data_IF_910680897394
#
_entry.id   IF_910680897394
#
_cell.length_a   1.000
_cell.length_b   1.000
_cell.length_c   1.000
_cell.angle_alpha   90.00
_cell.angle_beta   90.00
_cell.angle_gamma   90.00
#
_symmetry.space_group_name_H-M   'P 1'
#
loop_
_entity.id
_entity.type
_entity.pdbx_description
1 polymer ?
#
# COMPACT_ATOMS: atom_id res chain seq x y z
N UNK A 1 -8.75 7.74 12.87
CA UNK A 1 -8.01 8.92 14.22
C UNK A 1 -7.12 10.09 13.20
N UNK A 2 -6.47 9.63 12.35
CA UNK A 2 -5.66 10.98 11.47
C UNK A 2 -6.04 11.46 10.42
N UNK A 3 -7.03 10.88 9.72
CA UNK A 3 -7.74 11.83 8.71
C UNK A 3 -8.63 12.59 9.92
N UNK A 4 -9.08 12.59 10.90
CA UNK A 4 -10.54 13.16 11.45
C UNK A 4 -9.92 14.61 11.80
N UNK A 5 -8.51 14.59 12.40
CA UNK A 5 -7.37 15.72 12.50
C UNK A 5 -7.30 16.79 10.98
N UNK A 6 -7.33 15.83 9.65
CA UNK A 6 -7.02 16.95 8.92
C UNK A 6 -8.26 17.15 8.48
N UNK A 7 -9.13 17.14 8.24
CA UNK A 7 -10.64 17.20 8.08
C UNK A 7 -11.90 17.94 8.88
N UNK A 8 -11.52 17.93 10.64
CA UNK A 8 -12.46 18.50 11.58
C UNK A 8 -11.96 19.99 11.99
N UNK A 9 -13.38 20.51 12.45
CA UNK A 9 -12.70 21.91 12.33
C UNK A 9 -12.52 22.53 13.51
N UNK A 10 -12.13 21.54 14.52
CA UNK A 10 -11.16 22.63 15.56
C UNK A 10 -9.73 21.86 15.65
N UNK A 11 -9.04 22.96 15.21
CA UNK A 11 -7.15 23.48 15.28
C UNK A 11 -6.64 21.90 14.48
N UNK A 12 -6.90 22.30 13.47
CA UNK A 12 -5.32 21.51 12.62
C UNK A 12 -4.65 21.37 13.19
N UNK A 13 -4.45 20.04 14.05
CA UNK A 13 -3.04 19.83 15.14
C UNK A 13 -1.99 19.80 14.01
N UNK A 14 -2.05 19.21 12.97
CA UNK A 14 -1.38 18.73 11.81
C UNK A 14 -1.42 19.27 10.44
N UNK A 15 -0.54 19.99 9.89
CA UNK A 15 -0.56 20.79 8.44
C UNK A 15 -0.45 19.61 7.28
N UNK A 16 0.12 18.58 7.73
CA UNK A 16 1.23 18.12 6.71
C UNK A 16 0.73 15.95 7.33
N UNK A 17 0.59 15.25 6.61
CA UNK A 17 0.36 13.97 6.68
C UNK A 17 0.99 13.02 5.66
N UNK A 18 1.40 11.91 5.85
CA UNK A 18 1.60 11.32 4.80
C UNK A 18 0.63 9.78 5.35
N UNK A 19 -0.09 10.14 3.91
CA UNK A 19 -1.29 9.27 4.09
C UNK A 19 -1.70 8.34 2.65
N UNK A 20 -2.10 6.92 3.33
CA UNK A 20 -2.57 5.27 2.00
C UNK A 20 -4.35 5.88 1.44
N UNK A 21 -3.91 5.39 0.38
CA UNK A 21 -5.48 5.93 -0.09
C UNK A 21 -6.45 5.07 0.22
N UNK A 22 -6.06 3.48 0.68
CA UNK A 22 -7.08 2.84 1.42
C UNK A 22 -7.72 3.65 2.94
N UNK A 23 -6.71 4.58 3.60
CA UNK A 23 -7.28 5.17 4.83
C UNK A 23 -8.24 5.89 4.52
N UNK A 24 -8.43 6.42 3.46
CA UNK A 24 -9.08 7.87 2.76
C UNK A 24 -10.77 7.15 1.99
N UNK A 25 -11.12 5.51 2.26
CA UNK A 25 -11.83 5.07 1.33
C UNK A 25 -13.43 5.17 2.13
N UNK A 26 -12.94 5.38 3.89
CA UNK A 26 -14.50 5.43 4.42
C UNK A 26 -14.70 7.35 4.07
N UNK A 27 -14.15 8.19 3.60
CA UNK A 27 -14.88 9.53 2.75
C UNK A 27 -14.77 9.31 1.28
N UNK A 28 -14.04 8.43 0.94
CA UNK A 28 -13.63 8.21 -0.84
C UNK A 28 -14.11 7.02 -1.10
N UNK A 29 -15.22 6.05 -1.13
CA UNK A 29 -15.65 4.79 -0.84
C UNK A 29 -14.97 3.96 -2.21
N UNK A 30 -14.91 4.64 -3.48
CA UNK A 30 -14.31 3.86 -5.05
C UNK A 30 -12.34 3.87 -4.55
N UNK A 31 -11.62 4.52 -3.69
CA UNK A 31 -10.93 4.24 -3.04
C UNK A 31 -10.37 3.25 -2.07
N UNK A 32 -10.94 2.49 -1.75
CA UNK A 32 -11.12 0.85 -1.74
C UNK A 32 -10.51 0.05 -2.27
N UNK A 33 -10.49 0.37 -3.37
CA UNK A 33 -9.74 -0.62 -4.97
C UNK A 33 -8.08 -0.46 -4.56
N UNK A 34 -7.61 0.89 -3.74
CA UNK A 34 -5.97 0.73 -3.98
C UNK A 34 -5.49 -0.22 -3.00
N UNK A 35 -6.44 -1.11 -2.10
CA UNK A 35 -6.10 -1.77 -1.28
C UNK A 35 -6.41 -3.25 -1.60
N UNK A 36 -6.79 -3.09 -2.82
CA UNK A 36 -7.15 -4.18 -3.72
C UNK A 36 -5.69 -5.37 -4.48
N UNK A 37 -5.35 -6.35 -4.02
CA UNK A 37 -4.58 -6.87 -4.49
C UNK A 37 -4.16 -7.25 -6.11
N UNK A 38 -2.99 -6.76 -6.44
CA UNK A 38 -2.67 -6.67 -7.56
C UNK A 38 -3.02 -5.87 -8.57
N UNK A 39 -3.77 -4.37 -8.23
CA UNK A 39 -3.84 -3.69 -8.76
C UNK A 39 -3.01 -2.60 -9.15
N UNK A 40 -1.92 -2.79 -9.27
CA UNK A 40 -0.60 -2.80 -9.51
C UNK A 40 0.26 -3.59 -10.07
N UNK A 41 1.26 -3.40 -11.39
CA UNK A 41 1.82 -5.11 -11.48
C UNK A 41 3.44 -4.64 -11.08
N UNK A 42 3.50 -2.99 -11.15
CA UNK A 42 5.26 -2.79 -11.24
C UNK A 42 5.07 -1.30 -10.73
N UNK A 43 6.63 -0.95 -9.73
CA UNK A 43 6.79 0.71 -9.44
C UNK A 43 6.21 1.44 -10.66
N UNK A 44 6.74 1.30 -11.77
CA UNK A 44 6.50 1.60 -13.26
C UNK A 44 4.98 2.24 -13.22
N UNK A 45 4.29 1.14 -13.11
CA UNK A 45 2.89 0.78 -13.91
C UNK A 45 2.37 2.07 -12.38
N UNK A 46 2.64 1.77 -11.31
CA UNK A 46 1.80 2.52 -9.79
C UNK A 46 2.83 4.19 -10.22
N UNK A 47 3.77 4.44 -10.46
CA UNK A 47 4.07 5.72 -11.11
C UNK A 47 3.29 6.62 -11.88
N UNK A 48 3.48 5.52 -12.89
CA UNK A 48 2.75 6.02 -14.20
C UNK A 48 1.43 6.42 -13.88
N UNK A 49 0.41 5.49 -13.38
CA UNK A 49 -0.78 5.84 -13.04
C UNK A 49 -0.77 7.55 -11.94
N UNK A 50 -0.47 7.10 -11.01
CA UNK A 50 -0.90 8.21 -9.42
C UNK A 50 0.14 9.06 -9.81
N UNK A 51 1.10 9.43 -10.55
CA UNK A 51 1.69 10.59 -10.66
C UNK A 51 1.61 11.25 -12.25
N UNK A 52 1.31 10.29 -13.19
CA UNK A 52 0.46 10.42 -14.26
C UNK A 52 -0.97 11.17 -14.86
N UNK A 53 -1.22 11.17 -15.67
CA UNK A 53 -2.49 11.86 -16.14
C UNK A 53 -3.52 11.39 -15.09
N UNK A 54 -4.09 10.33 -15.01
CA UNK A 54 -4.90 9.49 -14.03
C UNK A 54 -4.66 10.28 -12.52
N UNK A 55 -3.63 10.67 -12.42
CA UNK A 55 -3.40 10.59 -10.58
C UNK A 55 -3.38 12.65 -10.93
N UNK A 56 -2.91 13.08 -11.71
CA UNK A 56 -2.90 14.33 -11.65
C UNK A 56 -4.58 15.01 -12.01
N UNK A 57 -5.54 14.33 -12.49
CA UNK A 57 -6.13 15.10 -13.41
C UNK A 57 -7.41 14.34 -12.62
N UNK A 58 -7.60 13.28 -12.44
CA UNK A 58 -8.94 11.90 -11.52
C UNK A 58 -8.48 12.18 -10.28
N UNK A 59 -7.46 11.54 -9.68
CA UNK A 59 -7.32 11.09 -8.15
C UNK A 59 -7.26 12.78 -7.33
N UNK A 60 -6.33 13.15 -7.64
CA UNK A 60 -5.64 14.25 -6.54
C UNK A 60 -6.93 15.45 -6.83
N UNK A 61 -7.55 15.64 -7.63
CA UNK A 61 -8.58 16.81 -7.92
C UNK A 61 -9.85 16.40 -7.12
N UNK A 62 -9.95 15.33 -6.69
CA UNK A 62 -10.98 14.28 -6.10
C UNK A 62 -10.90 14.24 -4.98
N UNK A 63 -9.79 14.15 -4.26
CA UNK A 63 -9.33 14.38 -2.65
C UNK A 63 -9.35 15.42 -2.42
N UNK A 64 -8.56 16.73 -3.34
CA UNK A 64 -8.72 18.03 -2.74
C UNK A 64 -10.32 18.31 -2.69
N UNK A 65 -11.28 18.44 -3.57
CA UNK A 65 -12.49 18.63 -3.52
C UNK A 65 -13.51 17.94 -2.35
N UNK A 66 -13.25 16.92 -2.00
CA UNK A 66 -13.81 16.00 -1.09
C UNK A 66 -13.09 16.11 0.09
N UNK A 67 -12.22 16.46 0.34
CA UNK A 67 -11.56 16.33 1.17
C UNK A 67 -10.97 17.55 2.13
N UNK A 68 -10.61 18.80 1.43
CA UNK A 68 -9.92 20.17 1.78
C UNK A 68 -8.84 19.24 2.53
N UNK A 69 -8.02 18.62 0.96
CA UNK A 69 -6.22 18.11 1.18
C UNK A 69 -5.97 18.18 -0.08
N UNK A 70 -4.68 19.20 0.04
CA UNK A 70 -3.83 19.19 -1.43
C UNK A 70 -2.90 18.01 -1.25
N UNK A 71 -3.02 17.00 -2.11
CA UNK A 71 -1.91 15.83 -2.76
C UNK A 71 -0.76 16.30 -3.04
N UNK A 72 0.32 16.37 -2.90
CA UNK A 72 1.26 16.85 -3.64
C UNK A 72 2.04 15.63 -4.66
N UNK A 73 2.27 14.53 -3.90
CA UNK A 73 2.63 13.23 -4.77
C UNK A 73 2.49 12.49 -4.42
N UNK A 74 2.87 11.13 -4.99
CA UNK A 74 2.58 9.88 -4.62
C UNK A 74 4.31 8.85 -4.77
N UNK A 75 4.68 8.27 -3.22
CA UNK A 75 5.67 8.21 -3.25
C UNK A 75 6.04 6.63 -3.40
N UNK A 76 6.58 5.85 -3.54
CA UNK A 76 7.25 4.56 -3.61
C UNK A 76 6.96 4.13 -1.83
N UNK A 77 6.36 3.23 -1.36
CA UNK A 77 6.15 2.06 -0.10
C UNK A 77 7.15 1.20 -0.48
N UNK A 78 7.09 0.34 -1.30
CA UNK A 78 7.48 -0.88 -1.30
C UNK A 78 6.31 -1.78 -1.94
N UNK A 79 6.83 -3.38 -2.76
CA UNK A 79 6.07 -3.81 -2.96
C UNK A 79 5.76 -4.98 -1.36
N UNK A 80 4.33 -5.25 -1.23
CA UNK A 80 3.98 -6.00 -0.05
C UNK A 80 4.31 -7.43 -0.27
N UNK A 81 4.88 -8.21 0.84
CA UNK A 81 5.25 -9.70 0.66
C UNK A 81 4.42 -10.54 2.03
N UNK A 82 4.56 -11.61 1.94
CA UNK A 82 4.28 -12.64 3.42
C UNK A 82 5.29 -12.88 3.96
N UNK A 83 5.31 -12.53 5.28
CA UNK A 83 6.30 -12.76 6.30
C UNK A 83 5.43 -13.31 7.30
N UNK A 84 6.25 -14.89 7.72
CA UNK A 84 5.56 -15.88 8.40
C UNK A 84 5.97 -15.88 9.55
N UNK A 85 5.94 -16.21 10.85
CA UNK A 85 6.50 -16.87 12.01
C UNK A 85 7.26 -18.57 11.92
N UNK A 86 6.41 -19.31 11.79
CA UNK A 86 6.63 -20.92 11.35
C UNK A 86 6.04 -21.81 10.41
N UNK A 87 5.43 -21.40 9.19
CA UNK A 87 5.29 -21.65 8.09
C UNK A 87 5.77 -20.80 6.87
N UNK A 88 6.17 -21.74 5.93
CA UNK A 88 6.49 -21.41 4.98
C UNK A 88 4.97 -21.42 3.99
N UNK A 89 5.52 -20.53 2.96
CA UNK A 89 4.44 -20.04 1.95
C UNK A 89 5.28 -20.04 0.46
N UNK A 90 4.79 -21.30 -0.31
CA UNK A 90 5.16 -22.13 -1.68
C UNK A 90 4.11 -21.86 -2.23
N UNK A 91 2.77 -21.79 -1.69
CA UNK A 91 1.40 -22.15 -3.02
C UNK A 91 0.26 -20.32 -2.43
N UNK A 92 -0.82 -20.68 -2.98
CA UNK A 92 -2.05 -19.80 -2.76
C UNK A 92 -2.42 -20.84 -1.58
N UNK A 93 -2.42 -21.93 -1.96
CA UNK A 93 -3.34 -23.21 -0.48
C UNK A 93 -2.34 -22.57 1.04
N UNK A 94 -1.31 -22.44 0.68
CA UNK A 94 -0.93 -22.25 2.29
C UNK A 94 -1.15 -21.60 2.94
N UNK A 95 -1.82 -20.23 2.87
CA UNK A 95 -2.28 -19.42 3.53
C UNK A 95 -3.69 -19.84 3.99
N UNK A 96 -4.03 -21.00 3.83
CA UNK A 96 -5.13 -21.50 4.73
C UNK A 96 -4.71 -21.64 6.02
N UNK A 97 -5.57 -20.93 6.81
CA UNK A 97 -6.02 -21.44 8.10
C UNK A 97 -4.68 -19.75 8.99
N UNK A 98 -4.12 -19.45 8.17
CA UNK A 98 -3.23 -18.52 8.67
C UNK A 98 -3.43 -17.20 9.37
N UNK A 99 -3.13 -17.07 10.94
CA UNK A 99 -3.83 -15.33 11.34
C UNK A 99 -2.77 -14.28 10.94
N UNK A 100 -3.44 -14.18 9.81
CA UNK A 100 -2.67 -13.11 8.92
C UNK A 100 -3.06 -11.70 9.57
N UNK A 101 -1.46 -11.00 10.10
CA UNK A 101 -2.55 -9.44 10.95
C UNK A 101 -2.34 -8.81 9.48
N UNK A 102 -3.72 -7.92 9.52
CA UNK A 102 -3.83 -6.64 8.69
C UNK A 102 -4.10 -5.37 9.30
N UNK A 103 -4.12 -4.08 8.54
CA UNK A 103 -4.75 -2.69 8.70
C UNK A 103 -5.53 -2.82 9.43
N UNK A 104 -6.21 -2.29 10.63
CA UNK A 104 -7.75 -2.15 10.52
C UNK A 104 -8.78 -1.40 10.12
N UNK A 105 -8.55 -1.75 8.89
CA UNK A 105 -9.82 -1.38 8.00
C UNK A 105 -10.65 -2.47 6.51
N UNK A 106 -11.92 -2.35 6.68
CA UNK A 106 -12.85 -3.51 5.64
C UNK A 106 -11.73 -3.88 4.63
N UNK A 107 -10.69 -2.60 3.52
CA UNK A 107 -10.56 -3.37 2.60
C UNK A 107 -9.59 -4.18 2.71
N UNK A 108 -8.52 -3.68 3.51
CA UNK A 108 -7.01 -4.42 4.20
C UNK A 108 -7.65 -5.64 4.50
N UNK A 109 -8.95 -5.99 5.65
CA UNK A 109 -9.34 -7.20 6.10
C UNK A 109 -9.71 -8.03 4.97
N UNK A 110 -10.11 -7.52 4.27
CA UNK A 110 -10.82 -8.15 2.91
C UNK A 110 -9.69 -8.53 1.76
N UNK A 111 -8.63 -7.61 1.56
CA UNK A 111 -7.50 -8.18 1.24
C UNK A 111 -6.85 -9.86 1.89
N UNK A 112 -6.88 -9.93 3.16
CA UNK A 112 -6.37 -11.12 3.58
C UNK A 112 -7.00 -12.04 3.51
N UNK A 113 -8.73 -12.03 3.56
CA UNK A 113 -9.31 -12.82 2.88
C UNK A 113 -8.99 -13.38 1.38
N UNK A 114 -9.03 -12.25 0.46
CA UNK A 114 -8.75 -12.61 -0.50
C UNK A 114 -7.43 -13.31 -0.71
N UNK A 115 -6.54 -13.00 -0.08
CA UNK A 115 -5.01 -13.80 -0.15
C UNK A 115 -5.20 -15.24 0.15
N UNK A 116 -6.45 -15.80 1.16
CA UNK A 116 -6.79 -17.08 1.71
C UNK A 116 -6.62 -17.31 2.99
N UNK A 117 -5.93 -16.33 4.31
CA UNK A 117 -5.65 -16.23 4.83
C UNK A 117 -6.81 -16.15 6.13
N UNK A 118 -6.50 -16.01 7.18
CA UNK A 118 -7.58 -15.55 8.51
C UNK A 118 -7.08 -14.46 8.95
N UNK A 119 -7.53 -12.97 8.13
CA UNK A 119 -7.47 -11.46 8.44
C UNK A 119 -7.71 -11.06 10.23
N UNK A 120 -6.27 -10.63 10.86
CA UNK A 120 -6.30 -10.11 12.20
C UNK A 120 -6.47 -8.82 12.14
N UNK A 121 -7.21 -8.32 12.94
CA UNK A 121 -7.16 -6.69 13.01
C UNK A 121 -6.34 -6.12 14.11
N UNK A 122 -5.21 -5.37 13.55
CA UNK A 122 -4.00 -5.16 14.92
C UNK A 122 -3.29 -3.65 14.25
N UNK A 123 -3.20 -2.97 15.09
CA UNK A 123 -2.16 -1.62 14.88
C UNK A 123 -1.00 -2.30 14.69
N UNK A 124 -0.04 -1.28 13.84
CA UNK A 124 1.23 -1.02 13.39
C UNK A 124 1.90 -1.63 14.72
N UNK A 125 1.63 -0.77 16.02
CA UNK A 125 2.48 -0.52 16.94
C UNK A 125 2.29 -1.63 17.64
N UNK A 126 1.91 -2.81 17.85
CA UNK A 126 1.63 -3.78 18.50
C UNK A 126 1.74 -4.77 18.00
N UNK A 127 2.08 -4.75 16.24
CA UNK A 127 2.76 -6.14 15.54
C UNK A 127 3.93 -6.79 15.68
N UNK A 128 4.51 -6.17 16.10
CA UNK A 128 6.27 -7.28 16.61
C UNK A 128 5.90 -7.95 18.00
N UNK A 129 5.42 -7.62 19.46
CA UNK A 129 4.52 -8.30 20.14
C UNK A 129 3.14 -9.26 19.88
N UNK A 130 2.76 -8.74 18.70
CA UNK A 130 1.95 -10.56 18.46
C UNK A 130 2.65 -10.99 17.91
N UNK A 131 3.52 -10.80 16.93
CA UNK A 131 4.22 -11.77 16.29
C UNK A 131 5.42 -12.55 17.04
N UNK A 132 6.12 -11.74 18.20
CA UNK A 132 6.63 -12.21 19.18
C UNK A 132 6.01 -13.67 20.07
N UNK A 133 4.23 -13.32 20.68
CA UNK A 133 3.94 -13.75 21.27
C UNK A 133 3.03 -15.25 20.47
N UNK A 134 3.28 -15.39 19.50
CA UNK A 134 2.04 -16.03 18.55
C UNK A 134 0.33 -15.42 18.66
N UNK A 135 0.53 -14.50 18.79
CA UNK A 135 -1.15 -14.07 18.39
C UNK A 135 -1.68 -14.09 17.16
N UNK A 136 -0.29 -13.62 16.38
CA UNK A 136 -0.83 -13.73 14.99
C UNK A 136 0.10 -14.54 14.85
N UNK A 137 0.01 -14.98 13.08
CA UNK A 137 0.74 -16.28 12.75
C UNK A 137 1.84 -15.51 11.39
N UNK A 138 1.56 -14.11 10.75
CA UNK A 138 2.06 -13.41 10.26
C UNK A 138 1.30 -11.97 9.81
N UNK A 139 2.59 -11.41 9.09
CA UNK A 139 1.97 -10.15 8.40
C UNK A 139 2.34 -9.82 7.14
N UNK A 140 1.68 -8.84 6.56
CA UNK A 140 2.12 -8.42 5.32
C UNK A 140 2.88 -6.92 5.44
N UNK A 141 3.69 -6.55 4.71
CA UNK A 141 4.30 -5.33 4.50
C UNK A 141 5.76 -5.28 3.50
N UNK A 142 6.08 -4.50 3.16
CA UNK A 142 7.37 -4.39 2.09
C UNK A 142 8.32 -4.46 2.87
N UNK A 143 9.31 -4.84 2.09
CA UNK A 143 10.73 -5.31 2.81
C UNK A 143 11.05 -4.07 3.82
N UNK A 144 11.61 -3.25 3.49
CA UNK A 144 12.27 -1.79 4.11
C UNK A 144 11.41 -1.84 4.95
N UNK A 145 10.05 -2.56 5.46
CA UNK A 145 9.09 -2.13 6.17
C UNK A 145 9.64 -3.00 7.15
N UNK A 146 9.60 -4.39 7.25
CA UNK A 146 9.97 -5.80 7.40
C UNK A 146 11.40 -5.17 8.48
N UNK A 147 12.36 -4.65 7.93
CA UNK A 147 13.53 -4.54 8.23
C UNK A 147 13.46 -3.39 9.76
N UNK A 148 12.76 -1.99 9.20
CA UNK A 148 12.80 -1.36 10.00
C UNK A 148 12.25 -1.25 11.38
N UNK A 149 11.08 -2.38 11.55
CA UNK A 149 10.25 -2.69 12.12
C UNK A 149 10.93 -4.09 12.98
N UNK A 150 12.09 -4.07 12.75
CA UNK A 150 12.53 -5.82 13.32
C UNK A 150 11.89 -6.96 13.00
N UNK A 151 10.63 -7.09 12.15
CA UNK A 151 10.12 -8.32 11.48
C UNK A 151 10.84 -9.67 12.09
N UNK A 152 11.96 -9.63 11.35
CA UNK A 152 12.62 -10.56 10.72
C UNK A 152 13.45 -11.24 12.17
N UNK A 153 13.14 -10.54 13.26
CA UNK A 153 14.06 -10.97 14.62
C UNK A 153 12.93 -12.20 15.32
N UNK A 154 11.52 -11.90 14.84
CA UNK A 154 10.18 -13.28 15.27
C UNK A 154 9.37 -13.70 14.55
N UNK A 155 10.19 -13.58 13.06
CA UNK A 155 10.05 -14.43 12.07
C UNK A 155 10.67 -15.49 11.27
N UNK A 156 10.05 -16.13 10.42
CA UNK A 156 11.37 -17.05 9.98
C UNK A 156 11.37 -16.89 8.35
N UNK A 157 10.16 -16.81 7.64
CA UNK A 157 10.10 -16.91 6.09
C UNK A 157 9.65 -15.61 5.75
N UNK A 158 9.97 -14.90 4.15
CA UNK A 158 9.73 -14.25 3.66
C UNK A 158 8.66 -14.86 2.20
N UNK A 159 7.53 -15.07 2.02
CA UNK A 159 7.20 -15.24 0.38
C UNK A 159 6.83 -14.14 0.07
N UNK A 160 8.03 -14.00 -1.32
CA UNK A 160 7.73 -13.03 -2.40
C UNK A 160 6.83 -12.64 -2.91
N UNK A 161 4.94 -12.40 -2.45
CA UNK A 161 4.01 -12.32 -3.11
C UNK A 161 3.67 -11.35 -4.02
N UNK A 162 4.28 -10.10 -3.85
CA UNK A 162 4.54 -9.05 -4.56
C UNK A 162 2.95 -8.29 -5.03
N UNK A 163 1.91 -8.67 -3.63
CA UNK A 163 0.20 -8.69 -3.73
C UNK A 163 -0.12 -7.26 -3.73
N UNK A 164 0.13 -6.20 -3.12
CA UNK A 164 0.49 -4.70 -3.37
C UNK A 164 1.43 -4.06 -3.68
N UNK A 165 1.64 -3.33 -5.08
CA UNK A 165 2.72 -2.24 -4.75
C UNK A 165 1.87 -0.95 -4.02
N UNK A 166 2.73 -0.75 -2.99
CA UNK A 166 1.83 0.15 -2.03
C UNK A 166 2.93 1.63 -2.19
N UNK A 167 1.85 2.28 -2.23
CA UNK A 167 2.35 4.07 -2.21
C UNK A 167 1.61 4.93 -0.45
N UNK A 168 2.58 5.67 -0.32
CA UNK A 168 2.31 6.90 0.03
C UNK A 168 2.06 8.37 -0.31
N UNK A 169 1.01 9.07 0.09
CA UNK A 169 0.93 10.22 -0.29
C UNK A 169 1.21 11.50 0.74
N UNK A 170 1.89 12.57 0.03
CA UNK A 170 2.13 13.45 1.22
C UNK A 170 1.11 14.89 0.79
N UNK A 171 0.63 15.20 1.58
CA UNK A 171 -0.66 15.34 2.09
C UNK A 171 -0.32 16.72 2.53
N UNK A 172 -1.02 18.11 2.18
CA UNK A 172 -1.02 19.51 3.15
C UNK A 172 -2.16 20.03 3.25
N UNK A 173 -2.61 20.41 4.48
CA UNK A 173 -4.36 20.79 4.41
C UNK A 173 -4.62 21.94 3.70
N UNK A 174 -5.60 21.78 2.72
CA UNK A 174 -6.33 22.44 2.10
C UNK A 174 -6.09 24.36 2.16
N UNK A 175 -6.52 24.78 3.51
CA UNK A 175 -6.65 26.14 3.80
C UNK A 175 -4.84 26.60 4.12
N UNK A 176 -4.13 25.83 4.46
CA UNK A 176 -3.45 25.76 4.76
C UNK A 176 -2.49 25.90 3.24
N UNK A 177 -2.36 24.95 2.19
CA UNK A 177 -1.83 25.35 1.26
C UNK A 177 -2.78 26.67 0.31
N UNK A 178 -3.91 26.74 0.07
CA UNK A 178 -4.78 28.52 -0.16
C UNK A 178 -3.77 29.50 0.43
N UNK A 179 -3.50 29.50 1.84
CA UNK A 179 -3.08 30.44 1.91
C UNK A 179 -1.35 30.65 1.89
N UNK A 180 -0.71 30.16 0.88
CA UNK A 180 0.72 29.96 0.27
C UNK A 180 0.49 31.12 -0.73
N UNK A 181 1.65 31.85 -1.25
CA UNK A 181 1.96 32.40 -2.49
C UNK A 181 2.10 31.26 -3.46
N UNK A 182 1.95 31.54 -4.73
CA UNK A 182 2.11 30.89 -5.72
C UNK A 182 3.72 30.20 -5.62
N UNK A 183 4.70 30.84 -5.81
CA UNK A 183 6.16 30.67 -5.27
C UNK A 183 6.27 29.92 -4.28
N UNK A 184 5.63 29.91 -2.95
CA UNK A 184 5.57 28.77 -1.87
C UNK A 184 5.24 27.35 -2.03
N UNK A 185 4.02 27.58 -3.28
CA UNK A 185 3.23 26.17 -3.86
C UNK A 185 4.38 25.74 -4.80
N UNK A 186 4.98 26.51 -5.36
CA UNK A 186 5.94 25.93 -6.46
C UNK A 186 6.93 25.30 -5.85
N UNK A 187 7.79 25.76 -4.87
CA UNK A 187 8.85 25.58 -4.27
C UNK A 187 8.39 24.22 -3.46
N UNK A 188 7.14 24.24 -2.57
CA UNK A 188 6.74 23.25 -2.21
C UNK A 188 6.29 21.20 -2.74
N UNK A 189 6.00 21.88 -4.47
CA UNK A 189 5.67 21.37 -4.95
C UNK A 189 7.07 20.77 -5.86
N UNK A 190 7.97 21.57 -5.92
CA UNK A 190 9.34 21.05 -6.65
C UNK A 190 10.40 19.71 -5.50
N UNK A 191 10.10 20.55 -4.25
CA UNK A 191 11.25 19.82 -3.16
C UNK A 191 9.94 19.01 -3.13
N UNK A 192 8.78 18.73 -3.57
CA UNK A 192 7.74 16.93 -3.13
C UNK A 192 8.39 16.54 -4.51
N UNK A 193 8.72 16.74 -5.43
CA UNK A 193 8.94 15.75 -6.50
C UNK A 193 10.23 15.33 -6.05
N UNK A 194 11.45 16.02 -6.08
CA UNK A 194 12.56 15.80 -5.79
C UNK A 194 12.34 14.77 -4.93
N UNK A 195 12.31 15.41 -4.03
CA UNK A 195 12.08 14.32 -2.08
C UNK A 195 11.53 12.65 -2.62
N UNK A 196 10.14 12.58 -3.80
CA UNK A 196 9.66 11.38 -4.04
C UNK A 196 10.89 10.34 -5.02
N UNK A 197 11.92 11.14 -6.01
CA UNK A 197 12.55 10.29 -6.82
C UNK A 197 13.80 9.99 -6.11
N UNK A 198 14.55 10.60 -4.91
CA UNK A 198 15.26 10.10 -3.89
C UNK A 198 14.70 8.93 -3.27
N UNK A 199 13.31 9.20 -2.30
CA UNK A 199 12.83 7.81 -1.74
C UNK A 199 12.49 7.26 -2.37
N UNK A 200 12.03 7.26 -3.91
CA UNK A 200 11.78 5.62 -4.95
C UNK A 200 13.09 5.37 -5.13
N UNK A 201 13.94 5.94 -5.45
CA UNK A 201 15.28 5.34 -5.99
C UNK A 201 15.93 4.78 -4.62
N UNK A 202 15.82 5.14 -3.31
CA UNK A 202 16.56 4.69 -2.36
C UNK A 202 16.08 3.57 -2.05
N UNK A 203 14.84 3.64 -2.28
CA UNK A 203 13.66 2.17 -1.71
C UNK A 203 13.72 0.94 -2.62
N UNK A 204 13.57 1.26 -4.04
CA UNK A 204 14.32 0.17 -5.04
C UNK A 204 15.73 -0.12 -4.32
N UNK A 205 16.51 0.81 -4.45
CA UNK A 205 17.90 -0.19 -4.08
C UNK A 205 17.85 -1.17 -2.72
N UNK A 206 17.01 -0.39 -2.18
CA UNK A 206 17.19 -0.95 -1.15
C UNK A 206 16.32 -2.52 -0.57
N UNK A 207 15.44 -2.67 -1.86
CA UNK A 207 14.57 -4.05 -1.89
C UNK A 207 15.50 -4.85 -2.22
N UNK A 208 16.54 -4.56 -3.24
CA UNK A 208 16.93 -5.48 -4.20
C UNK A 208 18.04 -6.03 -3.19
N UNK A 209 18.67 -5.43 -1.95
CA UNK A 209 19.67 -5.73 -1.28
C UNK A 209 19.14 -6.38 0.32
N UNK A 210 17.82 -6.55 0.30
CA UNK A 210 17.23 -6.62 1.67
C UNK A 210 16.85 -8.23 1.58
N UNK A 211 17.06 -8.93 0.68
CA UNK A 211 16.67 -10.36 0.72
C UNK A 211 17.91 -11.11 1.06
N UNK A 212 18.88 -10.48 0.39
CA UNK A 212 19.95 -11.35 0.93
C UNK A 212 20.32 -10.77 2.41
N UNK A 213 20.15 -9.76 2.56
CA UNK A 213 19.72 -9.20 4.36
C UNK A 213 19.60 -10.07 4.93
N UNK A 214 17.69 -10.57 4.60
CA UNK A 214 16.97 -11.33 5.54
C UNK A 214 17.44 -12.79 5.34
N UNK A 215 18.79 -13.45 4.65
CA UNK A 215 18.97 -14.76 4.41
C UNK A 215 19.61 -14.56 5.19
N UNK A 216 20.80 -13.83 5.46
CA UNK A 216 22.31 -13.53 6.18
C UNK A 216 21.40 -13.48 7.54
N UNK A 217 20.55 -12.82 8.24
CA UNK A 217 19.68 -12.79 9.49
C UNK A 217 18.81 -14.58 9.70
N UNK A 218 19.10 -15.52 8.69
CA UNK A 218 18.21 -16.80 8.90
C UNK A 218 16.83 -17.08 8.73
N UNK A 219 16.63 -15.99 7.79
CA UNK A 219 15.16 -16.30 7.09
C UNK A 219 15.45 -16.68 6.14
N UNK A 220 14.18 -17.37 5.96
CA UNK A 220 13.88 -18.48 4.51
C UNK A 220 13.04 -17.40 3.62
N UNK A 221 13.47 -17.30 2.28
CA UNK A 221 13.01 -16.25 1.11
C UNK A 221 12.02 -17.14 0.16
N UNK A 222 10.92 -17.45 -0.04
CA UNK A 222 10.59 -18.06 -1.01
C UNK A 222 9.63 -17.37 -2.42
N UNK A 223 9.52 -18.07 -3.29
CA UNK A 223 8.35 -17.30 -4.36
C UNK A 223 7.84 -17.95 -5.23
N UNK A 224 7.00 -18.14 -4.33
CA UNK A 224 5.60 -18.54 -4.61
C UNK A 224 5.13 -17.95 -6.62
N UNK A 225 4.66 -18.45 -7.29
CA UNK A 225 3.74 -18.30 -8.52
C UNK A 225 3.09 -17.31 -8.68
N UNK A 226 3.08 -15.64 -8.70
CA UNK A 226 2.49 -14.59 -8.37
C UNK A 226 1.32 -14.80 -9.33
N UNK A 227 0.83 -15.47 -10.41
CA UNK A 227 0.00 -15.55 -11.34
C UNK A 227 -0.82 -16.55 -10.17
N UNK A 228 -0.77 -17.21 -9.73
CA UNK A 228 -1.91 -18.16 -9.20
C UNK A 228 -2.13 -17.31 -7.89
N UNK A 229 -1.86 -16.42 -6.96
CA UNK A 229 -1.87 -15.79 -6.23
C UNK A 229 -2.69 -14.75 -6.80
N UNK A 230 -2.26 -14.18 -8.17
CA UNK A 230 -3.06 -12.63 -8.90
C UNK A 230 -4.60 -13.53 -9.41
N UNK A 231 -4.95 -14.46 -9.94
CA UNK A 231 -5.93 -14.70 -10.43
C UNK A 231 -6.96 -15.50 -9.10
N UNK A 232 -6.44 -15.94 -8.12
CA UNK A 232 -7.37 -16.12 -6.99
C UNK A 232 -7.74 -14.87 -6.23
N UNK A 233 -6.91 -13.86 -6.18
CA UNK A 233 -6.91 -12.84 -5.15
C UNK A 233 -8.36 -11.50 -6.31
N UNK A 234 -7.76 -11.75 -7.27
CA UNK A 234 -8.61 -10.94 -8.37
C UNK A 234 -9.89 -11.80 -8.22
N UNK A 235 -10.03 -13.02 -8.36
CA UNK A 235 -11.83 -13.51 -8.67
C UNK A 235 -12.21 -13.55 -7.23
N UNK A 236 -11.44 -13.49 -6.36
CA UNK A 236 -12.70 -12.96 -4.97
C UNK A 236 -13.00 -11.53 -4.71
N UNK A 237 -12.01 -10.67 -5.36
CA UNK A 237 -12.93 -9.07 -5.46
C UNK A 237 -14.11 -9.36 -6.49
N UNK A 238 -14.08 -9.74 -7.20
CA UNK A 238 -15.27 -10.22 -8.67
C UNK A 238 -16.47 -10.74 -8.27
N UNK A 239 -16.33 -11.96 -7.36
CA UNK A 239 -17.14 -12.76 -6.76
C UNK A 239 -17.94 -12.12 -5.70
N UNK A 240 -17.46 -10.67 -5.13
CA UNK A 240 -17.96 -9.99 -3.75
C UNK A 240 -18.50 -8.72 -4.09
N UNK A 241 -19.80 -8.67 -4.95
CA UNK A 241 -20.48 -7.82 -5.27
C UNK A 241 -20.56 -6.16 -4.22
N UNK A 242 -20.54 -6.75 -2.50
CA UNK A 242 -20.84 -6.10 -1.84
C UNK A 242 -19.02 -5.55 -1.51
N UNK A 243 -18.06 -5.82 -1.81
CA UNK A 243 -16.61 -4.98 -1.99
C UNK A 243 -16.59 -4.32 -2.84
N UNK A 244 -17.04 -4.33 -4.05
CA UNK A 244 -16.23 -3.63 -5.30
C UNK A 244 -18.06 -2.87 -5.82
N UNK A 245 -18.67 -2.50 -4.80
CA UNK A 245 -20.12 -1.82 -5.68
C UNK A 245 -20.00 -0.63 -5.61
N UNK A 246 -18.91 0.23 -4.41
CA UNK A 246 -18.20 1.29 -4.70
C UNK A 246 -17.09 1.87 -5.79
N UNK A 247 -16.52 0.93 -5.98
CA UNK A 247 -15.01 0.92 -6.92
C UNK A 247 -15.53 1.68 -8.25
N UNK A 248 -14.87 2.85 -8.61
CA UNK A 248 -15.12 3.30 -10.20
C UNK A 248 -14.01 2.30 -10.91
N UNK A 249 -15.42 1.41 -11.56
CA UNK A 249 -14.75 0.36 -12.41
C UNK A 249 -14.17 0.88 -13.71
N UNK A 250 -14.49 1.98 -14.19
CA UNK A 250 -14.24 2.73 -15.40
C UNK A 250 -12.50 3.37 -15.36
N UNK A 251 -12.14 3.73 -13.71
CA UNK A 251 -11.00 3.61 -13.54
C UNK A 251 -9.82 2.90 -12.99
N UNK A 252 -10.91 1.77 -12.01
CA UNK A 252 -9.92 0.47 -12.49
C UNK A 252 -9.71 -0.27 -13.44
N UNK A 253 -10.58 -0.49 -14.49
CA UNK A 253 -10.36 -1.21 -15.97
C UNK A 253 -9.22 -0.04 -16.61
N UNK A 254 -9.60 1.08 -16.75
CA UNK A 254 -8.41 2.01 -17.67
C UNK A 254 -6.59 2.05 -16.62
N UNK A 255 -6.70 2.10 -15.03
CA UNK A 255 -5.11 1.27 -14.44
C UNK A 255 -4.57 -0.05 -14.76
N UNK A 256 -5.94 -1.12 -14.82
CA UNK A 256 -5.27 -2.24 -15.39
C UNK A 256 -4.65 -2.78 -16.87
N UNK A 257 -5.20 -1.87 -18.09
CA UNK A 257 -5.11 -1.42 -18.84
C UNK A 257 -3.56 -0.54 -19.15
N UNK A 258 -3.79 0.20 -18.04
CA UNK A 258 -1.79 0.59 -18.10
C UNK A 258 -0.77 -0.46 -17.75
N UNK A 259 -1.24 -1.68 -17.52
CA UNK A 259 0.16 -2.27 -17.23
C UNK A 259 0.67 -3.01 -17.85
N UNK A 260 -0.18 -3.65 -18.99
CA UNK A 260 0.02 -4.40 -20.57
C UNK A 260 1.04 -3.41 -21.31
N UNK A 261 1.10 -2.33 -21.15
CA UNK A 261 2.17 -1.28 -22.05
C UNK A 261 3.23 -0.98 -21.66
N UNK A 262 3.70 -0.73 -20.19
CA UNK A 262 5.01 -0.86 -18.99
C UNK A 262 5.46 -1.92 -19.26
N UNK A 263 4.59 -3.04 -19.47
CA UNK A 263 5.74 -4.56 -19.64
C UNK A 263 5.96 -4.72 -20.83
N UNK A 264 5.74 -4.05 -22.06
CA UNK A 264 5.99 -4.53 -23.46
C UNK A 264 7.70 -3.20 -23.86
N UNK A 265 7.94 -2.67 -23.18
CA UNK A 265 8.63 -1.57 -23.46
C UNK A 265 10.14 -2.30 -22.58
N UNK A 266 10.57 -3.92 -21.96
CA UNK A 266 11.59 -4.07 -21.29
C UNK A 266 11.77 -5.07 -22.35
#
# INVERSE_FOLDING_TARGET
EILIGLVGSEMCIRDRAYISFPTIATQIPSYSMFASGYLFSSYEHMTSVLNGDIGLNKIRPQIEETLNIKPLSSFYLGSRVINTREKEINSYDDMNGLLLRMPNSEAWLFLGEALGANPTPLSFSELYTALQTGAVDAQDNPLPSIESAKFYEVTKYIAITNHVVDSIMPCINGDTWNSMTEAQQEAVTEAMEYARDVNDTARLDREAELIKFFEEQGLTVTYPDINEFKEKVQAKYMENEDMIKDWDMDLYNEIQAMADTTTAEE
#
